data_IF_548336812439
#
_entry.id   IF_548336812439
#
_cell.length_a   1.000
_cell.length_b   1.000
_cell.length_c   1.000
_cell.angle_alpha   90.00
_cell.angle_beta   90.00
_cell.angle_gamma   90.00
#
_symmetry.space_group_name_H-M   'P 1'
#
loop_
_entity.id
_entity.type
_entity.pdbx_description
1 polymer ?
#
# COMPACT_ATOMS: atom_id res chain seq x y z
N UNK A 1 30.36 -17.43 34.83
CA UNK A 1 28.94 -16.96 34.70
C UNK A 1 27.88 -18.10 34.46
N UNK A 2 27.31 -18.36 35.24
CA UNK A 2 26.06 -19.59 34.49
C UNK A 2 25.26 -19.05 33.54
N UNK A 3 25.35 -18.87 31.72
CA UNK A 3 24.52 -18.53 31.06
C UNK A 3 22.71 -18.82 31.21
N UNK A 4 21.92 -18.31 31.57
CA UNK A 4 20.40 -18.78 31.93
C UNK A 4 20.01 -19.44 30.83
N UNK A 5 20.17 -21.22 30.51
CA UNK A 5 19.57 -21.27 29.11
C UNK A 5 17.89 -21.21 29.80
N UNK A 6 17.50 -20.14 28.86
CA UNK A 6 15.53 -19.74 28.92
C UNK A 6 15.26 -21.57 27.93
N UNK A 7 14.53 -21.97 28.92
CA UNK A 7 14.58 -23.09 28.79
C UNK A 7 12.97 -23.15 27.11
N UNK A 8 14.04 -24.16 26.28
CA UNK A 8 13.29 -23.96 25.22
C UNK A 8 11.41 -24.48 24.92
N UNK A 9 11.01 -23.58 24.45
CA UNK A 9 9.56 -23.96 24.64
C UNK A 9 9.09 -25.12 23.63
N UNK A 10 7.78 -25.35 23.12
CA UNK A 10 7.59 -26.25 22.32
C UNK A 10 7.80 -26.35 21.02
N UNK A 11 8.66 -27.69 20.01
CA UNK A 11 9.32 -27.28 19.08
C UNK A 11 8.24 -27.04 17.96
N UNK A 12 8.14 -26.20 16.70
CA UNK A 12 7.41 -25.94 15.97
C UNK A 12 8.20 -26.52 14.65
N UNK A 13 6.62 -27.63 13.80
CA UNK A 13 7.08 -27.95 12.53
C UNK A 13 7.54 -26.74 10.87
N UNK A 14 8.61 -27.44 10.82
CA UNK A 14 8.98 -26.11 9.07
C UNK A 14 8.36 -25.17 8.53
N UNK A 15 7.38 -26.19 8.26
CA UNK A 15 5.71 -25.58 7.29
C UNK A 15 5.05 -24.88 7.97
N UNK A 16 4.87 -24.86 9.51
CA UNK A 16 4.07 -24.60 10.25
C UNK A 16 5.05 -22.61 10.79
N UNK A 17 6.27 -23.00 10.91
CA UNK A 17 7.01 -21.82 11.57
C UNK A 17 7.27 -20.85 10.55
N UNK A 18 7.53 -21.30 9.12
CA UNK A 18 7.75 -20.57 7.59
C UNK A 18 6.09 -19.48 7.68
N UNK A 19 5.06 -20.70 7.67
CA UNK A 19 3.81 -19.83 7.01
C UNK A 19 3.13 -18.94 8.54
N UNK A 20 3.38 -19.10 9.96
CA UNK A 20 3.02 -18.30 10.99
C UNK A 20 4.10 -17.27 10.79
N UNK A 21 5.17 -17.40 10.71
CA UNK A 21 6.54 -16.04 10.45
C UNK A 21 5.98 -15.04 9.55
N UNK A 22 5.50 -15.94 8.13
CA UNK A 22 5.46 -14.99 6.94
C UNK A 22 4.05 -14.27 7.04
N UNK A 23 3.39 -14.87 7.87
CA UNK A 23 1.97 -14.31 7.81
C UNK A 23 2.08 -12.81 9.05
N UNK A 24 2.71 -13.16 10.75
CA UNK A 24 3.05 -11.99 11.37
C UNK A 24 3.88 -10.84 10.72
N UNK A 25 4.82 -11.44 9.88
CA UNK A 25 5.79 -10.20 9.06
C UNK A 25 4.55 -9.77 8.31
N UNK A 26 3.91 -10.00 7.47
CA UNK A 26 3.27 -9.25 6.64
C UNK A 26 2.03 -8.25 7.57
N UNK A 27 1.48 -9.24 8.36
CA UNK A 27 0.36 -8.42 9.39
C UNK A 27 1.06 -7.14 9.60
N UNK A 28 2.44 -6.99 10.41
CA UNK A 28 3.28 -6.32 11.07
C UNK A 28 3.46 -4.90 10.07
N UNK A 29 4.20 -5.14 8.73
CA UNK A 29 4.59 -4.59 7.87
C UNK A 29 3.23 -3.79 7.24
N UNK A 30 1.80 -4.25 7.24
CA UNK A 30 0.66 -3.70 6.94
C UNK A 30 0.40 -2.68 7.70
N UNK A 31 0.45 -3.21 9.07
CA UNK A 31 -0.22 -2.52 9.80
C UNK A 31 0.55 -0.99 10.36
N UNK A 32 1.75 -1.08 10.70
CA UNK A 32 2.59 -0.11 10.33
C UNK A 32 2.88 1.01 9.49
N UNK A 33 2.88 0.28 8.72
CA UNK A 33 2.43 1.31 7.19
C UNK A 33 0.98 1.84 6.08
N UNK A 34 0.17 1.17 7.35
CA UNK A 34 -1.44 1.35 6.98
C UNK A 34 -1.38 1.17 5.41
N UNK A 35 -1.37 -0.02 4.89
CA UNK A 35 -1.49 -0.80 4.09
C UNK A 35 -2.17 -1.73 3.71
N UNK A 36 -2.48 -1.96 2.84
CA UNK A 36 -3.87 -2.76 2.18
C UNK A 36 -3.34 -3.96 1.26
N UNK A 37 -2.15 -3.31 0.01
CA UNK A 37 -1.97 -3.95 -1.17
C UNK A 37 -0.25 -3.68 -0.63
N UNK A 38 0.90 -4.69 -1.16
CA UNK A 38 2.25 -4.87 -1.76
C UNK A 38 2.13 -4.26 -2.81
N UNK A 39 3.47 -3.60 -3.73
CA UNK A 39 3.62 -3.38 -4.96
C UNK A 39 4.48 -4.57 -5.11
N UNK A 40 4.67 -4.69 -6.81
CA UNK A 40 5.45 -5.82 -7.05
C UNK A 40 6.85 -5.99 -6.50
N UNK A 41 7.26 -4.95 -6.75
CA UNK A 41 8.51 -4.73 -5.49
C UNK A 41 8.46 -4.89 -4.40
N UNK A 42 7.80 -5.10 -3.66
CA UNK A 42 7.73 -5.48 -2.27
C UNK A 42 7.56 -6.93 -2.34
N UNK A 43 6.81 -7.85 -2.82
CA UNK A 43 6.09 -8.91 -3.22
C UNK A 43 7.30 -9.84 -3.40
N UNK A 44 8.38 -8.96 -4.45
CA UNK A 44 9.92 -9.68 -4.27
C UNK A 44 10.88 -9.61 -2.80
N UNK A 45 10.82 -8.57 -2.60
CA UNK A 45 10.80 -8.63 -0.80
C UNK A 45 10.03 -9.85 -0.24
N UNK A 46 9.01 -9.83 0.16
CA UNK A 46 8.43 -11.09 1.19
C UNK A 46 8.68 -12.55 0.41
N UNK A 47 9.02 -12.63 -0.79
CA UNK A 47 9.66 -14.15 -1.64
C UNK A 47 10.76 -14.17 -0.90
N UNK A 48 11.68 -13.10 -0.97
CA UNK A 48 13.29 -13.53 -0.51
C UNK A 48 13.13 -13.78 0.95
N UNK A 49 12.21 -12.60 1.80
CA UNK A 49 11.97 -13.12 3.33
C UNK A 49 11.53 -14.77 3.47
N UNK A 50 10.64 -15.24 2.66
CA UNK A 50 10.53 -16.47 3.02
C UNK A 50 11.86 -17.36 2.95
N UNK A 51 12.38 -17.15 1.36
CA UNK A 51 13.16 -18.06 1.53
C UNK A 51 14.38 -17.73 2.87
N UNK A 52 14.39 -16.38 3.52
CA UNK A 52 15.98 -16.13 4.11
C UNK A 52 15.34 -17.15 5.53
N UNK A 53 13.92 -16.80 5.89
CA UNK A 53 13.47 -17.59 7.01
C UNK A 53 13.25 -19.58 7.01
N UNK A 54 13.57 -19.62 5.46
CA UNK A 54 13.70 -21.13 5.64
C UNK A 54 14.83 -21.85 5.74
N UNK A 55 15.56 -21.20 5.06
CA UNK A 55 16.70 -21.49 5.69
C UNK A 55 17.53 -21.21 7.10
N UNK A 56 16.98 -20.12 7.52
CA UNK A 56 17.05 -19.95 9.13
C UNK A 56 16.85 -21.26 9.67
N UNK A 57 15.57 -21.76 9.76
CA UNK A 57 15.17 -22.76 10.17
C UNK A 57 15.78 -24.09 10.04
N UNK A 58 16.61 -24.21 9.03
CA UNK A 58 17.54 -25.08 8.90
C UNK A 58 18.52 -25.03 9.13
N UNK A 59 19.27 -24.06 9.53
CA UNK A 59 20.34 -23.76 10.17
C UNK A 59 20.43 -24.39 11.45
N UNK A 60 19.10 -23.47 11.95
CA UNK A 60 18.99 -23.91 13.52
C UNK A 60 18.68 -25.31 13.87
N UNK A 61 18.12 -25.86 13.08
CA UNK A 61 18.31 -27.36 13.40
C UNK A 61 19.13 -28.23 13.32
N UNK A 62 20.57 -27.70 12.30
CA UNK A 62 21.71 -28.21 12.14
C UNK A 62 23.01 -27.78 13.08
N UNK A 63 22.29 -26.57 13.65
CA UNK A 63 23.15 -26.30 14.88
C UNK A 63 22.77 -26.35 16.03
N UNK A 64 21.75 -27.20 16.78
CA UNK A 64 21.15 -27.14 17.90
C UNK A 64 19.99 -28.50 18.08
N UNK A 65 20.28 -29.33 16.89
CA UNK A 65 19.85 -30.72 16.71
C UNK A 65 18.32 -30.63 16.91
N UNK A 66 17.65 -29.60 16.95
CA UNK A 66 16.53 -29.46 17.29
C UNK A 66 15.34 -28.12 16.65
N UNK A 67 14.54 -28.48 16.18
CA UNK A 67 13.04 -27.08 15.74
C UNK A 67 13.15 -26.56 16.56
N UNK A 68 13.39 -24.93 15.99
CA UNK A 68 13.05 -23.78 16.82
C UNK A 68 11.41 -23.82 17.62
N UNK A 69 11.27 -22.60 18.47
CA UNK A 69 10.01 -22.13 18.86
C UNK A 69 9.48 -21.25 19.05
N UNK A 70 8.67 -20.68 19.27
CA UNK A 70 7.64 -19.74 19.50
C UNK A 70 8.23 -18.27 19.77
N UNK A 71 9.45 -19.17 21.03
CA UNK A 71 10.17 -17.52 21.27
C UNK A 71 11.19 -17.00 20.04
N UNK A 72 11.79 -18.13 19.34
CA UNK A 72 13.03 -17.80 18.52
C UNK A 72 12.20 -16.91 17.59
N UNK A 73 11.33 -18.30 16.91
CA UNK A 73 10.21 -17.09 16.06
C UNK A 73 9.79 -15.43 15.55
N UNK A 74 9.18 -15.03 17.41
CA UNK A 74 9.17 -13.78 17.38
C UNK A 74 10.26 -13.08 17.95
N UNK A 75 11.42 -13.31 18.39
CA UNK A 75 12.95 -13.16 18.69
C UNK A 75 13.36 -12.19 16.76
N UNK A 76 13.24 -13.79 16.04
CA UNK A 76 13.52 -13.33 14.70
C UNK A 76 12.79 -12.93 13.85
N UNK A 77 11.51 -12.96 14.19
CA UNK A 77 10.44 -12.07 13.46
C UNK A 77 11.17 -10.55 13.51
N UNK A 78 10.75 -9.99 15.07
CA UNK A 78 11.52 -8.54 15.45
C UNK A 78 12.64 -8.03 14.91
N UNK A 79 13.21 -8.67 15.28
CA UNK A 79 14.83 -8.56 14.46
C UNK A 79 14.82 -8.09 12.73
N UNK A 80 14.24 -9.63 12.73
CA UNK A 80 13.99 -9.35 11.09
C UNK A 80 13.19 -8.04 10.63
N UNK A 81 12.29 -7.52 11.09
CA UNK A 81 11.41 -6.52 11.01
C UNK A 81 12.25 -5.31 10.64
N UNK A 82 12.60 -4.90 11.95
CA UNK A 82 13.39 -3.48 12.37
C UNK A 82 14.67 -3.41 11.14
N UNK A 83 14.91 -4.52 10.53
CA UNK A 83 16.46 -4.29 9.99
C UNK A 83 16.01 -4.40 8.16
N UNK A 84 14.17 -3.94 8.22
CA UNK A 84 14.08 -4.00 6.68
C UNK A 84 12.22 -3.12 6.44
N UNK A 85 12.28 -3.02 7.34
CA UNK A 85 11.28 -1.54 7.45
C UNK A 85 11.41 -0.70 6.47
N UNK A 86 12.65 -0.22 6.47
CA UNK A 86 13.02 0.66 5.30
C UNK A 86 12.78 0.48 4.11
N UNK A 87 12.49 -1.05 3.73
CA UNK A 87 11.99 -1.26 2.54
C UNK A 87 10.68 -0.93 1.99
N UNK A 88 9.98 -1.35 3.23
CA UNK A 88 8.42 -0.50 2.96
C UNK A 88 7.73 0.50 3.50
N UNK A 89 9.01 1.06 3.70
CA UNK A 89 8.62 2.99 4.21
C UNK A 89 8.56 4.00 2.74
N UNK A 90 8.87 3.05 1.35
CA UNK A 90 8.20 3.95 0.77
C UNK A 90 6.51 3.88 0.53
N UNK A 91 5.63 3.18 1.12
CA UNK A 91 4.31 3.45 1.60
C UNK A 91 4.29 4.81 2.63
N UNK A 92 4.98 4.93 3.55
CA UNK A 92 4.96 6.32 4.21
C UNK A 92 5.13 7.78 3.41
N UNK A 93 6.00 7.39 1.91
CA UNK A 93 6.22 8.21 1.11
C UNK A 93 4.87 8.25 0.32
N UNK A 94 3.68 8.27 0.75
CA UNK A 94 2.69 8.49 -0.61
C UNK A 94 2.65 9.56 -1.65
N UNK A 95 3.58 8.80 -2.39
CA UNK A 95 4.17 10.29 -3.17
C UNK A 95 3.02 9.94 -4.83
N UNK A 96 1.86 10.18 -4.73
CA UNK A 96 1.37 10.41 -5.79
C UNK A 96 1.15 11.29 -6.96
N UNK A 97 1.88 10.82 -8.03
CA UNK A 97 2.26 11.98 -8.87
C UNK A 97 0.90 12.42 -9.66
N UNK A 98 0.69 13.47 -10.08
CA UNK A 98 -0.48 14.06 -10.76
C UNK A 98 -0.89 13.04 -12.21
N UNK A 99 -0.16 12.18 -12.94
CA UNK A 99 -0.76 11.41 -13.99
C UNK A 99 -1.55 10.30 -12.98
N UNK A 100 -0.98 9.84 -11.97
CA UNK A 100 -1.94 8.46 -11.06
C UNK A 100 -3.01 9.06 -10.83
N UNK A 101 -2.60 10.03 -9.50
CA UNK A 101 -4.10 11.07 -9.54
C UNK A 101 -5.36 10.71 -10.55
N UNK A 102 -4.41 11.48 -11.42
CA UNK A 102 -5.94 11.63 -12.81
C UNK A 102 -6.22 10.37 -13.49
N UNK A 103 -5.74 9.54 -13.56
CA UNK A 103 -6.16 8.04 -14.12
C UNK A 103 -6.96 7.30 -12.83
N UNK A 104 -6.47 7.64 -11.80
CA UNK A 104 -7.74 7.02 -10.40
C UNK A 104 -8.66 7.59 -10.55
N UNK A 105 -8.93 9.10 -11.25
CA UNK A 105 -10.12 9.72 -10.62
C UNK A 105 -11.11 9.74 -12.21
N UNK A 106 -10.39 9.19 -13.18
CA UNK A 106 -10.79 8.50 -14.32
C UNK A 106 -11.60 7.24 -14.51
N UNK A 107 -10.80 6.32 -14.11
CA UNK A 107 -11.32 4.83 -13.53
C UNK A 107 -12.55 5.15 -12.88
N UNK A 108 -12.32 5.51 -11.79
CA UNK A 108 -13.22 5.47 -11.00
C UNK A 108 -14.53 6.57 -11.77
N UNK A 109 -14.56 7.66 -12.30
CA UNK A 109 -15.89 7.99 -12.88
C UNK A 109 -16.63 7.01 -14.20
N UNK A 110 -15.94 5.36 -14.39
CA UNK A 110 -15.87 4.68 -15.43
C UNK A 110 -16.43 3.26 -14.52
N UNK A 111 -16.15 3.15 -13.30
CA UNK A 111 -16.34 2.09 -12.60
C UNK A 111 -17.78 2.15 -11.75
N UNK A 112 -17.81 3.69 -10.87
CA UNK A 112 -19.12 4.18 -10.37
C UNK A 112 -20.25 4.14 -11.39
N UNK A 113 -19.78 4.44 -12.96
CA UNK A 113 -21.35 4.58 -13.76
C UNK A 113 -21.55 6.22 -13.66
N UNK A 114 -20.27 6.91 -13.47
CA UNK A 114 -20.41 8.42 -13.55
C UNK A 114 -20.19 9.12 -15.04
N UNK A 115 -19.83 8.48 -15.16
CA UNK A 115 -19.22 9.03 -17.58
C UNK A 115 -19.08 8.03 -18.02
N UNK A 116 -20.76 7.19 -18.30
CA UNK A 116 -20.50 6.58 -19.23
C UNK A 116 -20.74 6.70 -20.73
N UNK A 117 -20.55 6.18 -22.08
CA UNK A 117 -20.68 6.65 -23.12
C UNK A 117 -22.67 6.85 -23.62
N UNK A 118 -23.52 6.22 -23.19
CA UNK A 118 -24.96 6.26 -22.89
C UNK A 118 -25.38 7.59 -22.19
N UNK A 119 -24.62 7.80 -21.40
CA UNK A 119 -25.27 9.17 -21.30
C UNK A 119 -24.86 10.57 -21.63
N UNK A 120 -23.18 10.17 -22.14
CA UNK A 120 -22.90 11.64 -22.74
C UNK A 120 -22.75 11.23 -24.58
N UNK A 121 -23.07 10.44 -25.12
CA UNK A 121 -22.92 10.09 -26.31
C UNK A 121 -21.31 10.75 -27.36
N UNK A 122 -21.86 11.31 -28.26
CA UNK A 122 -21.03 11.80 -28.89
C UNK A 122 -19.85 13.23 -27.60
N UNK A 123 -20.16 13.48 -26.93
CA UNK A 123 -19.75 14.32 -26.10
C UNK A 123 -19.01 13.25 -25.26
N UNK A 124 -18.67 11.83 -24.72
CA UNK A 124 -17.83 11.56 -23.63
C UNK A 124 -16.27 11.50 -23.98
N UNK A 125 -15.92 11.29 -24.73
CA UNK A 125 -14.21 10.99 -25.04
C UNK A 125 -13.82 13.00 -24.40
N UNK A 126 -15.04 13.76 -25.22
CA UNK A 126 -14.44 15.11 -24.63
C UNK A 126 -14.55 15.70 -23.29
N UNK A 127 -15.82 15.11 -22.93
CA UNK A 127 -15.63 14.88 -21.29
C UNK A 127 -14.77 14.35 -20.92
N UNK A 128 -14.37 13.07 -21.19
CA UNK A 128 -13.33 12.67 -20.38
C UNK A 128 -12.10 13.43 -20.42
N UNK A 129 -11.16 13.79 -21.75
CA UNK A 129 -10.30 14.68 -21.54
C UNK A 129 -10.94 16.21 -20.77
N UNK A 130 -11.86 16.68 -20.55
CA UNK A 130 -11.95 18.01 -19.79
C UNK A 130 -12.16 17.53 -18.47
N UNK A 131 -12.45 16.34 -17.84
CA UNK A 131 -12.15 15.93 -16.68
C UNK A 131 -11.09 15.63 -16.09
N UNK A 132 -10.50 14.74 -16.89
CA UNK A 132 -8.49 14.94 -16.79
C UNK A 132 -8.03 15.72 -16.50
N UNK A 133 -8.10 17.34 -17.31
CA UNK A 133 -7.54 18.62 -17.25
C UNK A 133 -8.05 19.25 -16.30
N UNK A 134 -9.20 19.05 -15.57
CA UNK A 134 -9.66 19.83 -14.10
C UNK A 134 -9.53 18.96 -12.79
N UNK A 135 -8.79 17.31 -12.75
CA UNK A 135 -8.20 16.83 -12.24
C UNK A 135 -6.35 17.29 -11.94
N UNK A 136 -6.56 17.20 -12.80
CA UNK A 136 -4.94 17.63 -13.32
C UNK A 136 -4.74 18.99 -12.48
N UNK A 137 -5.75 19.76 -13.01
CA UNK A 137 -5.11 21.72 -12.14
C UNK A 137 -6.03 21.65 -10.74
N UNK A 138 -6.47 20.69 -10.13
CA UNK A 138 -7.02 20.80 -8.93
C UNK A 138 -5.95 20.09 -7.93
N UNK A 139 -5.34 19.12 -8.47
CA UNK A 139 -4.46 18.52 -8.08
C UNK A 139 -3.04 19.57 -7.38
N UNK A 140 -2.97 19.91 -8.77
CA UNK A 140 -1.47 20.76 -8.96
C UNK A 140 -1.43 22.05 -7.83
N UNK A 141 -2.75 22.11 -7.80
CA UNK A 141 -3.29 23.57 -7.07
C UNK A 141 -3.44 23.25 -5.55
N UNK A 142 -3.09 22.17 -5.08
CA UNK A 142 -2.89 21.27 -3.64
C UNK A 142 -1.86 20.84 -3.46
N UNK A 143 -0.79 20.96 -4.44
CA UNK A 143 0.43 20.12 -4.56
C UNK A 143 1.56 21.16 -4.03
N UNK A 144 1.22 22.28 -3.86
CA UNK A 144 2.35 23.64 -3.19
C UNK A 144 3.08 22.92 -2.07
N UNK A 145 4.36 23.29 -1.68
CA UNK A 145 5.18 22.89 -1.21
C UNK A 145 5.61 24.16 -0.15
N UNK A 146 4.87 23.76 1.31
CA UNK A 146 4.98 24.48 2.21
C UNK A 146 6.47 24.16 2.78
N UNK A 147 6.89 25.06 3.30
CA UNK A 147 8.39 25.01 4.27
C UNK A 147 7.86 24.58 5.85
N UNK A 148 8.65 23.36 6.37
CA UNK A 148 8.18 22.69 7.66
C UNK A 148 6.54 22.01 7.73
N UNK A 149 5.97 21.61 6.58
CA UNK A 149 5.10 21.62 6.68
C UNK A 149 4.59 20.37 5.83
N UNK A 150 5.16 19.48 5.20
CA UNK A 150 5.27 17.97 3.99
C UNK A 150 4.34 17.48 4.06
N UNK A 151 3.57 17.45 5.08
CA UNK A 151 2.49 16.30 5.07
C UNK A 151 1.02 17.40 4.70
N UNK A 152 0.71 18.66 4.62
CA UNK A 152 -0.35 19.39 3.56
C UNK A 152 -0.20 19.54 2.40
N UNK A 153 0.81 19.12 1.69
CA UNK A 153 1.28 18.75 0.10
C UNK A 153 0.18 17.52 0.32
N UNK A 154 -0.67 17.67 -1.29
CA UNK A 154 -1.32 16.54 -1.44
C UNK A 154 -0.47 15.46 -1.92
N UNK A 155 0.28 15.27 -2.75
CA UNK A 155 1.00 14.55 -3.52
C UNK A 155 1.44 13.60 -2.39
N UNK A 156 1.31 13.91 -0.92
CA UNK A 156 2.51 13.27 0.40
C UNK A 156 1.36 12.32 0.87
N UNK A 157 -0.33 13.18 1.15
CA UNK A 157 -1.50 13.20 1.76
C UNK A 157 -2.88 12.26 1.46
N UNK A 158 -2.60 10.85 1.64
CA UNK A 158 -3.66 10.12 1.76
C UNK A 158 -5.08 10.78 1.73
N UNK A 159 -5.39 11.42 2.54
CA UNK A 159 -6.56 11.74 2.72
C UNK A 159 -6.85 13.35 2.20
N UNK A 160 -5.88 14.10 1.69
CA UNK A 160 -5.83 15.16 0.56
C UNK A 160 -6.37 14.48 -0.26
N UNK A 161 -5.56 13.25 -1.06
CA UNK A 161 -6.12 12.81 -1.92
C UNK A 161 -7.43 12.53 -2.45
N UNK A 162 -7.75 11.58 -1.27
CA UNK A 162 -9.02 11.16 -1.65
C UNK A 162 -10.00 11.93 -0.56
N UNK A 163 -10.07 13.57 -0.44
CA UNK A 163 -10.89 14.09 0.21
C UNK A 163 -10.71 14.96 -1.48
N UNK A 164 -10.05 14.86 -2.31
CA UNK A 164 -10.07 15.74 -3.56
C UNK A 164 -11.22 14.89 -4.75
N UNK A 165 -10.98 13.89 -4.59
CA UNK A 165 -11.58 12.44 -5.86
C UNK A 165 -13.22 12.85 -5.52
N UNK A 166 -13.33 12.91 -4.00
CA UNK A 166 -14.93 12.79 -3.22
C UNK A 166 -15.26 14.57 -3.79
N UNK A 167 -14.68 15.38 -3.84
CA UNK A 167 -14.82 16.47 -4.56
C UNK A 167 -15.19 16.85 -6.13
N UNK A 168 -14.14 16.18 -6.73
CA UNK A 168 -14.34 16.05 -8.26
C UNK A 168 -15.59 15.14 -8.55
N UNK A 169 -15.76 14.12 -7.88
CA UNK A 169 -16.82 13.28 -8.32
C UNK A 169 -17.92 14.16 -8.09
N UNK A 170 -18.11 14.31 -6.79
CA UNK A 170 -19.61 15.14 -6.42
C UNK A 170 -20.05 15.88 -7.20
N UNK A 171 -18.61 16.61 -7.75
CA UNK A 171 -18.36 17.90 -8.53
C UNK A 171 -19.26 17.73 -10.20
N UNK A 172 -19.34 16.44 -10.56
CA UNK A 172 -18.82 16.08 -11.80
C UNK A 172 -20.24 16.51 -12.57
N UNK A 173 -21.57 15.82 -12.49
CA UNK A 173 -22.93 16.37 -12.79
C UNK A 173 -22.46 17.81 -12.75
N UNK A 174 -22.61 18.56 -11.54
CA UNK A 174 -22.76 19.63 -12.27
C UNK A 174 -21.82 20.86 -13.21
N UNK A 175 -20.86 20.29 -13.51
CA UNK A 175 -20.03 20.84 -14.58
C UNK A 175 -20.17 20.16 -15.70
N UNK A 176 -21.00 19.03 -15.82
CA UNK A 176 -20.99 18.56 -17.15
C UNK A 176 -22.47 18.36 -17.50
N UNK A 177 -23.32 19.29 -17.00
CA UNK A 177 -24.63 19.22 -16.66
C UNK A 177 -24.92 19.71 -18.42
N UNK A 178 -24.76 20.62 -19.46
CA UNK A 178 -24.72 20.76 -20.26
C UNK A 178 -24.82 19.84 -21.32
N UNK A 179 -24.49 18.66 -21.13
CA UNK A 179 -23.30 18.05 -22.22
C UNK A 179 -24.19 16.46 -21.42
N UNK A 180 -25.01 16.33 -21.06
CA UNK A 180 -25.67 15.29 -20.40
C UNK A 180 -27.20 15.33 -21.35
N UNK A 181 -27.31 13.83 -21.89
CA UNK A 181 -28.71 14.50 -22.78
C UNK A 181 -29.92 13.66 -22.05
N UNK A 182 -30.83 14.55 -21.84
CA UNK A 182 -31.93 13.69 -21.54
C UNK A 182 -32.22 12.30 -22.06
N UNK A 183 -32.88 11.15 -21.33
CA UNK A 183 -32.95 10.17 -21.63
C UNK A 183 -34.70 10.37 -22.08
#
# INVERSE_FOLDING_TARGET
MMAILQPFGEPIERTEFIQHYMKLFVQVIKHTHQIDEFYSKEIEYLLAEKQKIALLYDYFVEMYDRAPDYFYLSDTLTTNFLAKEYLFASHTKNFMCVEHFVNTYLHLLKTQKICTFEAFQTDYLFILDREAYHAKQAFEKQNQAIEGYPELRIQNNSFLQQRLLKQLINGFHQRNKGYQKDQ
#
